data_IF_496143815689
#
_entry.id   IF_496143815689
#
_cell.length_a   1.000
_cell.length_b   1.000
_cell.length_c   1.000
_cell.angle_alpha   90.00
_cell.angle_beta   90.00
_cell.angle_gamma   90.00
#
_symmetry.space_group_name_H-M   'P 1'
#
loop_
_entity.id
_entity.type
_entity.pdbx_description
1 polymer ?
#
# COMPACT_ATOMS: atom_id res chain seq x y z
N UNK A 1 -3.67 -2.12 -2.05
CA UNK A 1 -3.57 -3.31 -1.60
C UNK A 1 -2.42 -2.67 -0.50
N UNK A 2 -2.28 -3.51 0.77
CA UNK A 2 -1.26 -3.22 2.09
C UNK A 2 -1.34 -4.58 2.88
N UNK A 3 -0.69 -4.28 3.93
CA UNK A 3 -0.22 -5.06 4.65
C UNK A 3 -0.52 -4.50 6.44
N UNK A 4 -0.63 -5.47 7.23
CA UNK A 4 -0.45 -4.79 8.71
C UNK A 4 -1.99 -3.73 9.27
N UNK A 5 -1.93 -2.73 10.19
CA UNK A 5 -2.27 -2.08 10.97
C UNK A 5 -2.90 -0.90 9.79
N UNK A 6 -2.12 -0.29 9.10
CA UNK A 6 -2.47 0.67 7.83
C UNK A 6 -3.86 0.50 7.30
N UNK A 7 -4.05 -1.02 7.49
CA UNK A 7 -5.22 -1.27 6.74
C UNK A 7 -6.57 -0.45 7.38
N UNK A 8 -6.70 -0.18 9.02
CA UNK A 8 -7.67 0.15 9.27
C UNK A 8 -7.83 1.55 9.03
N UNK A 9 -6.41 2.67 9.14
CA UNK A 9 -6.53 3.82 8.60
C UNK A 9 -6.89 3.95 7.23
N UNK A 10 -6.28 3.10 6.23
CA UNK A 10 -7.05 3.27 4.91
C UNK A 10 -9.00 2.76 4.70
N UNK A 11 -9.49 1.93 5.78
CA UNK A 11 -10.67 1.90 5.68
C UNK A 11 -11.22 3.54 6.31
N UNK A 12 -10.95 3.61 7.45
CA UNK A 12 -11.19 5.11 8.04
C UNK A 12 -11.54 6.19 6.91
N UNK A 13 -9.94 6.30 6.07
CA UNK A 13 -9.77 7.44 5.62
C UNK A 13 -11.02 7.47 3.90
N UNK A 14 -11.07 6.06 3.67
CA UNK A 14 -12.21 5.66 2.85
C UNK A 14 -13.60 5.83 2.89
N UNK A 15 -13.98 5.42 4.11
CA UNK A 15 -15.14 6.34 5.22
C UNK A 15 -15.62 7.91 4.74
N UNK A 16 -14.36 8.46 5.16
CA UNK A 16 -14.42 9.77 5.56
C UNK A 16 -14.86 10.50 4.11
N UNK A 17 -13.99 9.78 2.91
CA UNK A 17 -14.26 10.58 2.19
C UNK A 17 -15.61 10.15 1.40
N UNK A 18 -15.99 9.12 1.64
CA UNK A 18 -17.15 8.78 1.01
C UNK A 18 -17.03 7.98 -0.66
N UNK A 19 -15.71 7.59 -0.14
CA UNK A 19 -15.15 7.20 -1.48
C UNK A 19 -15.98 5.56 -1.85
N UNK A 20 -16.20 5.25 -3.14
CA UNK A 20 -17.01 4.14 -3.71
C UNK A 20 -16.15 3.48 -4.69
N UNK A 21 -15.40 4.40 -5.06
CA UNK A 21 -13.88 3.80 -6.15
C UNK A 21 -12.92 3.08 -5.71
N UNK A 22 -12.58 2.76 -4.18
CA UNK A 22 -11.33 2.34 -4.02
C UNK A 22 -11.23 0.65 -3.10
N UNK A 23 -10.70 -0.35 -4.18
CA UNK A 23 -11.06 -1.34 -3.11
C UNK A 23 -9.59 -1.91 -2.58
N UNK A 24 -9.88 -1.71 -1.11
CA UNK A 24 -8.72 -2.26 -0.19
C UNK A 24 -8.56 -3.38 -0.41
N UNK A 25 -7.40 -3.95 -0.33
CA UNK A 25 -6.84 -5.08 -0.15
C UNK A 25 -5.76 -5.72 0.34
N UNK A 26 -5.69 -6.09 1.70
CA UNK A 26 -5.13 -6.54 2.49
C UNK A 26 -4.36 -7.86 2.43
N UNK A 27 -3.16 -8.26 2.48
CA UNK A 27 -2.14 -9.01 2.49
C UNK A 27 -1.29 -9.50 3.29
N UNK A 28 -2.27 -10.35 4.29
CA UNK A 28 -1.54 -10.58 5.74
C UNK A 28 -0.21 -12.02 5.22
N UNK A 29 -0.12 -12.27 4.32
CA UNK A 29 0.56 -13.66 4.32
C UNK A 29 1.69 -12.80 3.12
N UNK A 30 2.96 -12.75 3.39
CA UNK A 30 4.19 -12.16 2.74
C UNK A 30 5.00 -13.07 1.81
N UNK A 31 4.89 -14.13 2.59
CA UNK A 31 5.69 -15.79 2.17
C UNK A 31 5.21 -17.02 3.24
N UNK A 32 5.22 -17.68 1.77
CA UNK A 32 5.04 -17.32 0.45
C UNK A 32 3.94 -16.60 0.04
N UNK A 33 4.28 -15.81 -1.09
CA UNK A 33 3.40 -14.73 -1.28
C UNK A 33 1.88 -15.63 -2.11
N UNK A 34 0.78 -14.98 -1.92
CA UNK A 34 -0.24 -15.56 -1.90
C UNK A 34 -0.59 -15.11 -3.67
N UNK A 35 0.09 -15.60 -4.46
CA UNK A 35 0.00 -14.79 -6.26
C UNK A 35 -1.04 -14.81 -6.78
N UNK A 36 -1.90 -16.15 -6.67
CA UNK A 36 -3.07 -16.52 -7.51
C UNK A 36 -4.17 -15.72 -6.67
N UNK A 37 -3.88 -15.47 -4.94
CA UNK A 37 -5.31 -15.05 -4.70
C UNK A 37 -5.05 -12.96 -5.33
N UNK A 38 -4.07 -12.76 -4.85
CA UNK A 38 -3.74 -11.64 -5.58
C UNK A 38 -3.77 -11.27 -7.26
N UNK A 39 -3.90 -12.31 -7.66
CA UNK A 39 -4.10 -11.99 -9.05
C UNK A 39 -5.62 -11.87 -9.49
N UNK A 40 -6.47 -12.96 -8.85
CA UNK A 40 -7.83 -12.94 -8.67
C UNK A 40 -8.42 -11.50 -8.20
N UNK A 41 -7.80 -11.29 -7.33
CA UNK A 41 -8.92 -9.95 -6.78
C UNK A 41 -8.92 -8.68 -7.67
N UNK A 42 -7.44 -8.73 -8.27
CA UNK A 42 -6.88 -7.37 -8.69
C UNK A 42 -7.61 -7.84 -10.52
N UNK A 43 -7.79 -8.80 -11.00
CA UNK A 43 -8.53 -8.92 -11.99
C UNK A 43 -10.08 -8.44 -12.04
N UNK A 44 -10.68 -8.49 -11.05
CA UNK A 44 -11.71 -7.75 -10.82
C UNK A 44 -11.74 -6.62 -11.33
N UNK A 45 -10.93 -5.51 -11.20
CA UNK A 45 -10.43 -3.93 -11.20
C UNK A 45 -9.48 -4.06 -12.95
N UNK A 46 -10.22 -4.37 -13.68
CA UNK A 46 -8.52 -4.36 -15.20
C UNK A 46 -8.42 -3.06 -15.61
N UNK A 47 -8.98 -1.89 -15.24
CA UNK A 47 -8.71 -0.26 -15.32
C UNK A 47 -7.94 0.25 -14.21
N UNK A 48 -8.54 0.00 -13.07
CA UNK A 48 -7.80 0.45 -11.72
C UNK A 48 -6.59 0.40 -11.65
N UNK A 49 -5.94 1.77 -11.26
CA UNK A 49 -4.87 1.56 -10.57
C UNK A 49 -4.15 0.92 -9.48
N UNK A 50 -3.33 0.32 -9.73
CA UNK A 50 -2.50 -0.81 -8.61
C UNK A 50 -1.83 0.11 -7.96
N UNK A 51 -1.88 0.11 -6.60
CA UNK A 51 -0.53 0.93 -5.48
C UNK A 51 -0.95 0.11 -4.33
N UNK A 52 0.56 -0.45 -4.08
CA UNK A 52 0.66 -0.46 -2.85
C UNK A 52 1.14 0.51 -1.70
N UNK A 53 0.63 0.70 -0.16
CA UNK A 53 0.52 1.30 0.47
C UNK A 53 1.55 1.01 1.93
N UNK A 54 2.28 1.25 2.61
CA UNK A 54 2.68 0.93 3.71
C UNK A 54 3.40 1.81 4.73
N UNK A 55 3.43 1.56 6.13
CA UNK A 55 3.76 2.63 6.85
C UNK A 55 5.02 2.64 6.91
N UNK A 56 5.96 1.63 6.59
CA UNK A 56 7.52 1.84 6.34
C UNK A 56 8.01 2.47 5.66
N UNK A 57 9.50 3.15 5.40
CA UNK A 57 10.05 4.00 4.70
C UNK A 57 10.06 2.98 3.52
N UNK A 58 10.46 3.62 1.69
CA UNK A 58 10.51 2.87 0.71
C UNK A 58 11.35 1.21 1.06
N UNK A 59 12.73 1.43 1.60
CA UNK A 59 13.72 0.60 1.30
C UNK A 59 13.48 -0.30 2.58
N UNK A 60 12.18 -0.47 3.12
CA UNK A 60 11.94 -1.50 4.54
C UNK A 60 10.40 -1.98 4.44
N UNK A 61 10.12 -2.91 5.06
CA UNK A 61 8.92 -3.34 5.09
C UNK A 61 8.76 -4.16 3.99
N UNK A 62 7.37 -4.17 3.95
CA UNK A 62 6.81 -5.47 2.48
C UNK A 62 6.96 -4.84 1.05
N UNK A 63 7.50 -3.57 1.09
CA UNK A 63 7.73 -2.95 -0.61
C UNK A 63 8.68 -3.66 -1.09
N UNK A 64 9.94 -3.60 -0.66
CA UNK A 64 11.25 -4.55 -1.56
C UNK A 64 10.59 -5.82 -2.05
N UNK A 65 9.68 -6.21 -1.12
CA UNK A 65 9.69 -7.85 -1.27
C UNK A 65 8.50 -8.11 -2.12
N UNK A 66 7.69 -7.09 -2.47
CA UNK A 66 6.38 -6.73 -3.02
C UNK A 66 6.49 -6.72 -4.62
N UNK A 67 7.92 -5.71 -4.36
CA UNK A 67 8.19 -5.00 -5.80
C UNK A 67 9.03 -5.89 -6.78
N UNK A 68 10.00 -7.18 -6.13
CA UNK A 68 10.59 -7.85 -6.94
C UNK A 68 9.94 -9.26 -7.38
N UNK A 69 8.38 -9.85 -6.35
CA UNK A 69 7.76 -10.72 -6.43
C UNK A 69 6.55 -10.56 -6.93
N UNK A 70 5.89 -9.81 -6.97
CA UNK A 70 4.79 -9.23 -7.45
C UNK A 70 4.18 -8.95 -8.78
N UNK A 71 5.54 -7.71 -9.11
CA UNK A 71 5.49 -7.36 -10.46
C UNK A 71 5.10 -8.23 -11.84
N UNK A 72 5.91 -9.85 -12.34
CA UNK A 72 5.92 -9.83 -12.94
C UNK A 72 4.64 -10.71 -13.28
N UNK A 73 3.05 -10.60 -12.52
CA UNK A 73 2.37 -11.39 -12.10
C UNK A 73 1.74 -10.41 -12.44
N UNK A 74 1.57 -9.12 -12.86
CA UNK A 74 0.52 -7.92 -12.80
C UNK A 74 -0.09 -8.14 -14.69
N UNK A 75 0.36 -8.80 -15.26
CA UNK A 75 0.12 -8.48 -16.89
C UNK A 75 0.50 -6.99 -16.99
N UNK A 76 1.42 -6.52 -17.05
CA UNK A 76 1.92 -5.41 -17.60
C UNK A 76 1.89 -4.06 -16.78
N UNK A 77 0.66 -4.19 -16.14
CA UNK A 77 0.04 -3.17 -15.20
C UNK A 77 1.28 -2.42 -14.37
N UNK A 78 1.21 -1.59 -13.98
CA UNK A 78 2.18 -0.62 -13.28
C UNK A 78 1.69 -0.73 -11.42
N UNK A 79 2.43 -1.51 -10.46
CA UNK A 79 2.37 -0.94 -9.13
C UNK A 79 3.00 0.00 -8.81
N UNK A 80 2.02 1.05 -8.15
CA UNK A 80 2.82 2.08 -8.03
C UNK A 80 2.88 2.17 -6.29
N UNK A 81 3.93 2.50 -5.26
CA UNK A 81 3.82 2.58 -4.30
C UNK A 81 3.79 4.14 -3.61
N UNK A 82 3.18 3.83 -2.34
CA UNK A 82 2.26 4.88 -1.39
C UNK A 82 2.89 4.64 0.09
N UNK A 83 4.86 4.94 0.12
CA UNK A 83 5.18 5.06 1.69
C UNK A 83 6.02 6.24 2.09
N UNK A 84 6.81 6.47 3.29
CA UNK A 84 7.62 7.33 3.54
C UNK A 84 9.06 6.67 2.34
N UNK A 85 9.18 7.73 2.61
CA UNK A 85 10.84 8.20 1.68
C UNK A 85 11.62 7.26 2.35
N UNK A 86 12.60 6.36 1.34
CA UNK A 86 13.58 5.95 2.05
C UNK A 86 14.69 6.45 3.15
N UNK A 87 15.00 5.60 3.94
CA UNK A 87 15.62 6.29 5.08
C UNK A 87 16.40 5.02 5.83
N UNK A 88 17.76 6.22 6.68
CA UNK A 88 18.61 4.67 7.21
C UNK A 88 17.64 3.98 8.70
N UNK A 89 16.84 4.93 9.52
CA UNK A 89 15.72 4.58 10.32
C UNK A 89 14.67 4.08 9.97
N UNK A 90 13.53 3.27 10.65
CA UNK A 90 12.57 2.80 10.45
C UNK A 90 11.44 3.72 10.66
N UNK A 91 12.29 4.63 11.48
CA UNK A 91 10.56 5.70 11.94
C UNK A 91 11.36 7.08 12.25
N UNK A 92 10.57 7.99 12.29
CA UNK A 92 11.33 9.70 12.91
C UNK A 92 11.19 9.60 14.17
N UNK A 93 12.09 10.70 13.96
CA UNK A 93 12.43 10.89 16.06
C UNK A 93 11.52 11.49 16.44
N UNK A 94 10.54 12.42 15.80
CA UNK A 94 9.64 12.96 16.56
C UNK A 94 7.95 12.77 16.43
N UNK A 95 7.33 12.25 17.16
CA UNK A 95 5.77 12.00 17.16
C UNK A 95 5.19 13.12 16.32
N UNK A 96 5.20 14.64 16.23
CA UNK A 96 4.90 15.27 15.12
C UNK A 96 4.81 15.10 13.98
N UNK A 97 6.46 15.05 13.43
CA UNK A 97 6.79 14.51 12.63
C UNK A 97 6.18 12.98 11.57
N UNK A 98 5.80 12.20 12.57
CA UNK A 98 5.64 11.22 11.69
C UNK A 98 3.63 11.22 11.61
N UNK A 99 2.98 11.87 12.73
CA UNK A 99 2.35 11.65 12.32
C UNK A 99 1.56 12.64 11.60
N UNK A 100 2.08 13.76 10.85
CA UNK A 100 1.98 14.70 9.71
C UNK A 100 2.70 13.97 8.54
N UNK A 101 3.45 12.64 8.54
CA UNK A 101 4.06 12.12 7.75
C UNK A 101 2.73 11.04 7.36
N UNK A 102 2.09 10.20 8.43
CA UNK A 102 0.81 9.43 8.31
C UNK A 102 -0.03 10.08 7.83
N UNK A 103 -0.35 11.48 7.87
CA UNK A 103 -1.40 12.40 7.02
C UNK A 103 -1.00 12.09 5.98
N UNK A 104 0.21 12.58 5.33
CA UNK A 104 0.33 12.59 3.88
C UNK A 104 0.71 11.78 3.44
N UNK A 105 0.88 10.17 3.73
CA UNK A 105 0.78 9.03 3.08
C UNK A 105 -0.50 8.74 2.98
N UNK A 106 -1.85 8.65 3.79
CA UNK A 106 -2.52 8.33 4.02
C UNK A 106 -3.49 9.25 2.75
N UNK A 107 -3.32 10.43 2.52
CA UNK A 107 -3.96 11.50 2.31
C UNK A 107 -3.44 10.79 0.31
N UNK A 108 -2.33 10.78 -0.01
CA UNK A 108 -1.20 10.16 -0.84
C UNK A 108 -2.00 8.54 -1.56
N UNK A 109 -2.15 7.80 -1.05
CA UNK A 109 -3.09 7.09 -1.13
C UNK A 109 -4.32 6.78 -1.85
N UNK A 110 -5.12 8.05 -1.69
CA UNK A 110 -6.36 8.04 -2.16
C UNK A 110 -6.48 9.48 -3.47
N UNK A 111 -5.27 10.14 -3.48
CA UNK A 111 -5.13 10.71 -4.49
C UNK A 111 -5.16 10.75 -6.17
N UNK A 112 -6.04 11.34 -6.65
CA UNK A 112 -6.29 10.98 -7.89
C UNK A 112 -5.34 11.82 -9.17
#
# INVERSE_FOLDING_TARGET
MCSGKIYWELLAERAKLADNTTAIIRVEQLYPLPIIDIVAEISKHPSAELIWVQDEPANQGPWPFISANLAEHLGGRTLRRVSRRAAASPATGSIYVHEEEQKALIAEAFAR
#
